data_IF_685150421636
#
_entry.id   IF_685150421636
#
_cell.length_a   1.000
_cell.length_b   1.000
_cell.length_c   1.000
_cell.angle_alpha   90.00
_cell.angle_beta   90.00
_cell.angle_gamma   90.00
#
_symmetry.space_group_name_H-M   'P 1'
#
loop_
_entity.id
_entity.type
_entity.pdbx_description
1 polymer ?
#
# COMPACT_ATOMS: atom_id res chain seq x y z
N UNK A 1 12.58 5.23 -0.59
CA UNK A 1 11.40 5.58 -0.42
C UNK A 1 10.73 4.39 -0.37
N UNK A 2 9.80 3.94 0.69
CA UNK A 2 9.38 2.61 0.64
C UNK A 2 7.53 3.21 0.45
N UNK A 3 6.66 3.23 -0.27
CA UNK A 3 5.21 3.51 0.02
C UNK A 3 5.05 2.09 0.97
N UNK A 4 3.81 1.93 1.55
CA UNK A 4 4.02 0.83 2.57
C UNK A 4 2.36 0.35 1.92
N UNK A 5 1.78 -0.39 1.79
CA UNK A 5 0.70 -0.86 1.34
C UNK A 5 -0.44 -1.32 2.45
N UNK A 6 -1.72 -1.21 3.16
CA UNK A 6 -2.45 -1.48 3.82
C UNK A 6 -2.30 -3.23 4.12
N UNK A 7 -1.55 -4.00 3.09
CA UNK A 7 -1.76 -5.56 3.67
C UNK A 7 -0.90 -5.64 4.42
N UNK A 8 0.09 -4.90 4.33
CA UNK A 8 1.24 -4.71 5.17
C UNK A 8 0.67 -4.42 6.61
N UNK A 9 0.43 -3.51 6.58
CA UNK A 9 -0.11 -2.92 8.24
C UNK A 9 -1.57 -3.66 8.48
N UNK A 10 -2.15 -4.41 8.16
CA UNK A 10 -3.09 -5.45 8.49
C UNK A 10 -2.53 -6.50 9.54
N UNK A 11 -0.81 -7.01 8.43
CA UNK A 11 -0.20 -7.85 9.64
C UNK A 11 0.50 -7.41 10.40
N UNK A 12 0.77 -5.87 10.81
CA UNK A 12 1.56 -5.56 11.70
C UNK A 12 0.17 -5.14 13.03
N UNK A 13 -0.86 -4.67 12.35
CA UNK A 13 -2.10 -4.44 13.41
C UNK A 13 -2.26 -5.48 14.15
N UNK A 14 -2.52 -7.16 13.29
CA UNK A 14 -2.77 -8.11 14.27
C UNK A 14 -1.86 -9.00 15.14
N UNK A 15 -0.98 -8.37 14.63
CA UNK A 15 0.65 -8.80 15.67
C UNK A 15 0.86 -8.74 17.11
N UNK A 16 0.07 -10.02 17.33
CA UNK A 16 0.60 -9.73 19.52
C UNK A 16 1.22 -10.26 19.90
N UNK A 17 2.68 -10.79 19.45
CA UNK A 17 3.81 -11.02 19.67
C UNK A 17 4.45 -9.90 19.33
N UNK A 18 4.66 -8.81 18.28
CA UNK A 18 5.65 -7.99 18.49
C UNK A 18 6.46 -8.66 17.69
N UNK A 19 6.39 -9.84 16.33
CA UNK A 19 7.66 -10.41 15.58
C UNK A 19 7.29 -9.32 14.06
N UNK A 20 6.06 -9.23 13.68
CA UNK A 20 5.92 -8.78 12.50
C UNK A 20 6.33 -7.00 12.55
N UNK A 21 6.03 -6.59 13.48
CA UNK A 21 6.34 -5.43 13.89
C UNK A 21 7.77 -5.14 13.76
N UNK A 22 8.57 -6.06 14.54
CA UNK A 22 9.98 -6.18 14.52
C UNK A 22 10.20 -6.17 13.31
N UNK A 23 9.96 -7.15 12.19
CA UNK A 23 10.64 -7.63 11.45
C UNK A 23 10.28 -6.13 10.41
N UNK A 24 9.23 -5.60 10.29
CA UNK A 24 8.45 -4.11 9.23
C UNK A 24 9.50 -3.32 9.76
N UNK A 25 10.08 -3.17 10.76
CA UNK A 25 10.75 -1.64 11.28
C UNK A 25 12.57 -2.24 10.49
N UNK A 26 12.62 -3.51 11.42
CA UNK A 26 13.81 -3.85 10.40
C UNK A 26 14.31 -3.88 8.73
N UNK A 27 12.83 -4.06 8.11
CA UNK A 27 13.24 -3.60 7.01
C UNK A 27 12.89 -2.44 6.40
N UNK A 28 12.34 -1.12 7.17
CA UNK A 28 12.48 -0.44 6.58
C UNK A 28 13.32 0.97 7.48
N UNK A 29 13.89 0.18 8.32
CA UNK A 29 15.28 1.12 8.66
C UNK A 29 15.80 1.92 8.14
N UNK A 30 16.45 1.70 6.68
CA UNK A 30 17.26 2.81 6.10
C UNK A 30 16.47 3.50 5.55
N UNK A 31 15.03 3.33 5.60
CA UNK A 31 14.28 4.47 4.31
C UNK A 31 13.39 4.98 4.99
N UNK A 32 13.00 6.09 4.57
CA UNK A 32 11.62 7.12 4.85
C UNK A 32 10.61 5.75 4.21
N UNK A 33 9.84 5.48 5.12
CA UNK A 33 8.41 4.60 4.45
C UNK A 33 7.17 6.09 4.81
N UNK A 34 6.05 5.99 3.76
CA UNK A 34 5.19 6.42 3.46
C UNK A 34 3.89 5.98 3.14
N UNK A 35 2.36 6.11 3.08
CA UNK A 35 1.45 6.20 2.89
C UNK A 35 0.67 6.57 2.11
N UNK A 36 -0.31 5.60 1.56
CA UNK A 36 -1.18 6.35 0.52
C UNK A 36 -2.50 7.15 0.85
N UNK A 37 -3.54 7.70 0.59
CA UNK A 37 -4.38 8.19 1.17
C UNK A 37 -5.36 7.52 0.55
N UNK A 38 -4.98 6.14 0.14
CA UNK A 38 -6.16 5.12 0.04
C UNK A 38 -5.48 3.76 1.33
N UNK A 39 -4.47 3.75 1.73
CA UNK A 39 -4.40 3.34 2.83
C UNK A 39 -4.70 3.59 4.08
N UNK A 40 -4.99 4.95 4.11
CA UNK A 40 -5.28 5.87 5.27
C UNK A 40 -6.56 5.91 4.99
N UNK A 41 -7.21 5.52 4.14
CA UNK A 41 -8.98 5.18 4.17
C UNK A 41 -9.31 3.74 4.62
N UNK A 42 -8.59 3.18 3.97
CA UNK A 42 -8.63 1.42 4.25
C UNK A 42 -8.58 0.77 5.74
N UNK A 43 -7.53 1.39 6.50
CA UNK A 43 -7.00 1.21 7.86
C UNK A 43 -8.24 2.13 8.74
N UNK A 44 -8.78 3.35 8.19
CA UNK A 44 -9.71 3.72 9.35
C UNK A 44 -10.77 3.13 8.99
N UNK A 45 -11.38 2.55 8.12
CA UNK A 45 -12.44 1.75 7.26
C UNK A 45 -12.50 0.10 8.32
N UNK A 46 -11.14 -0.10 9.03
CA UNK A 46 -10.81 -0.51 9.46
C UNK A 46 -11.48 -0.69 11.24
N UNK A 47 -11.48 0.66 11.98
CA UNK A 47 -11.59 0.76 12.96
C UNK A 47 -13.29 -0.13 13.60
N UNK A 48 -13.26 -0.86 14.83
CA UNK A 48 -14.32 -1.34 15.44
C UNK A 48 -15.22 -0.20 16.01
N UNK A 49 -14.69 1.02 16.68
CA UNK A 49 -15.46 1.63 17.46
C UNK A 49 -15.04 3.22 17.55
N UNK A 50 -15.32 4.10 17.60
CA UNK A 50 -14.91 6.05 18.13
C UNK A 50 -13.54 5.38 18.51
N UNK A 51 -13.45 5.01 19.75
CA UNK A 51 -12.33 5.08 20.66
C UNK A 51 -10.81 4.34 19.43
N UNK A 52 -11.17 3.14 18.72
CA UNK A 52 -10.19 2.81 17.67
C UNK A 52 -9.90 3.66 16.82
N UNK A 53 -11.06 4.08 16.07
CA UNK A 53 -11.43 5.32 15.46
C UNK A 53 -10.18 6.63 15.39
N UNK A 54 -10.19 7.07 16.68
CA UNK A 54 -9.89 8.50 16.81
C UNK A 54 -8.59 7.97 17.31
N UNK A 55 -8.34 6.83 17.71
CA UNK A 55 -6.50 6.80 18.56
C UNK A 55 -5.90 6.35 16.92
N UNK A 56 -6.30 5.55 16.04
CA UNK A 56 -5.82 5.46 14.54
C UNK A 56 -5.83 6.66 13.78
N UNK A 57 -6.39 7.65 13.58
CA UNK A 57 -6.62 8.95 12.84
C UNK A 57 -5.74 9.49 12.96
N UNK A 58 -5.67 9.72 14.70
CA UNK A 58 -4.75 10.37 15.06
C UNK A 58 -3.23 9.78 14.72
N UNK A 59 -2.91 8.75 14.75
CA UNK A 59 -1.26 8.24 14.66
C UNK A 59 -1.47 8.54 13.24
N UNK A 60 -2.36 7.96 12.28
CA UNK A 60 -2.15 8.46 10.65
C UNK A 60 -1.97 9.79 10.26
N UNK A 61 -2.80 10.77 11.02
CA UNK A 61 -2.36 12.08 10.65
C UNK A 61 -0.89 12.44 10.75
N UNK A 62 -0.07 12.30 11.49
CA UNK A 62 1.35 12.15 11.40
C UNK A 62 2.25 11.19 10.62
N UNK A 63 1.60 11.16 9.68
CA UNK A 63 2.33 10.02 8.92
C UNK A 63 2.78 10.84 7.78
N UNK A 64 4.08 10.61 7.03
CA UNK A 64 3.92 10.98 5.61
C UNK A 64 3.27 10.52 4.66
N UNK A 65 2.68 11.11 3.66
CA UNK A 65 1.54 10.67 2.40
C UNK A 65 2.45 10.73 1.35
N UNK A 66 2.54 10.63 0.28
CA UNK A 66 2.71 10.12 -1.22
C UNK A 66 1.24 10.41 -1.96
N UNK A 67 0.99 12.15 -2.15
CA UNK A 67 -0.23 12.68 -3.30
C UNK A 67 0.00 11.92 -4.29
N UNK A 68 -1.63 11.69 -4.79
CA UNK A 68 -1.72 11.84 -6.16
C UNK A 68 -1.24 12.82 -7.22
N UNK A 69 -1.14 13.06 -8.37
CA UNK A 69 -1.24 13.89 -9.22
C UNK A 69 -2.80 14.16 -9.97
N UNK A 70 -2.67 15.35 -10.78
CA UNK A 70 -4.17 15.24 -11.36
C UNK A 70 -4.14 14.26 -12.77
N UNK A 71 -2.54 14.40 -12.74
CA UNK A 71 -2.29 12.41 -13.86
C UNK A 71 -2.54 11.06 -13.62
N UNK A 72 -2.54 10.98 -11.99
CA UNK A 72 -2.80 9.56 -11.50
C UNK A 72 -3.42 9.09 -11.79
N UNK A 73 -4.73 9.44 -11.83
CA UNK A 73 -6.38 8.99 -11.45
C UNK A 73 -6.50 8.25 -13.46
N UNK A 74 -6.06 9.17 -14.22
CA UNK A 74 -5.64 8.43 -15.66
C UNK A 74 -5.15 7.56 -15.87
N UNK A 75 -3.81 7.43 -15.52
CA UNK A 75 -2.74 6.20 -15.66
C UNK A 75 -2.87 5.40 -14.74
N UNK A 76 -3.93 5.38 -13.85
CA UNK A 76 -4.15 4.42 -12.73
C UNK A 76 -5.30 3.67 -13.85
N UNK A 77 -6.14 4.48 -14.16
CA UNK A 77 -7.50 3.92 -14.64
C UNK A 77 -7.14 3.14 -15.96
N UNK A 78 -5.71 3.25 -16.97
CA UNK A 78 -5.07 3.20 -18.14
C UNK A 78 -4.44 1.74 -17.40
N UNK A 79 -3.70 1.50 -16.32
CA UNK A 79 -3.44 0.43 -16.06
C UNK A 79 -4.32 -0.86 -16.22
N UNK A 80 -5.54 -0.49 -15.60
CA UNK A 80 -6.54 -1.31 -14.85
C UNK A 80 -7.44 -1.79 -16.71
N UNK A 81 -7.36 -1.08 -17.46
CA UNK A 81 -7.68 -1.40 -18.57
C UNK A 81 -7.20 -2.14 -19.72
N UNK A 82 -5.61 -2.18 -19.57
CA UNK A 82 -4.45 -2.76 -19.87
C UNK A 82 -4.68 -4.08 -19.31
N UNK A 83 -4.61 -4.56 -18.15
CA UNK A 83 -4.75 -5.82 -17.87
C UNK A 83 -6.14 -7.03 -18.00
N UNK A 84 -7.37 -5.65 -17.78
CA UNK A 84 -8.72 -6.31 -18.81
C UNK A 84 -8.46 -6.73 -19.86
N UNK A 85 -7.79 -6.14 -20.79
CA UNK A 85 -7.51 -6.37 -22.38
C UNK A 85 -6.85 -7.67 -22.18
N UNK A 86 -5.90 -7.74 -21.28
CA UNK A 86 -4.88 -9.11 -21.22
C UNK A 86 -5.22 -10.29 -20.77
N UNK A 87 -6.98 -10.32 -20.44
CA UNK A 87 -7.82 -11.39 -19.59
C UNK A 87 -6.92 -11.01 -18.05
N UNK A 88 -6.55 -10.24 -17.54
CA UNK A 88 -5.97 -10.29 -16.41
C UNK A 88 -7.25 -9.60 -15.55
N UNK A 89 -6.98 -10.35 -14.36
CA UNK A 89 -8.08 -9.22 -13.11
C UNK A 89 -7.29 -9.51 -11.71
N UNK A 90 -7.35 -8.09 -11.35
CA UNK A 90 -7.02 -7.84 -10.14
C UNK A 90 -8.28 -7.48 -9.08
N UNK A 91 -8.34 -8.00 -8.11
CA UNK A 91 -9.49 -7.15 -6.61
C UNK A 91 -9.93 -5.94 -6.55
N UNK A 92 -9.25 -5.42 -6.62
CA UNK A 92 -9.10 -3.50 -6.69
C UNK A 92 -8.71 -2.86 -7.49
N UNK A 93 -9.40 -1.80 -8.14
CA UNK A 93 -9.06 -0.91 -8.78
C UNK A 93 -8.30 0.43 -8.09
N UNK A 94 -7.97 0.27 -6.80
CA UNK A 94 -7.83 1.06 -6.02
C UNK A 94 -5.94 0.77 -5.66
N UNK A 95 -5.59 -0.73 -6.24
CA UNK A 95 -4.91 -0.84 -5.90
C UNK A 95 -3.53 -0.49 -7.31
N UNK A 96 -4.71 -0.27 -8.36
CA UNK A 96 -3.75 0.26 -9.78
C UNK A 96 -3.49 2.44 -9.34
N UNK A 97 -4.21 2.77 -8.55
CA UNK A 97 -3.93 3.84 -8.03
C UNK A 97 -2.57 4.50 -7.15
N UNK A 98 -2.48 3.01 -5.96
CA UNK A 98 -1.81 3.48 -5.51
C UNK A 98 -0.49 2.56 -6.06
N UNK A 99 -0.46 1.61 -7.12
CA UNK A 99 0.65 1.37 -8.10
C UNK A 99 1.14 2.67 -8.73
N UNK A 100 0.36 3.56 -9.20
CA UNK A 100 0.46 4.59 -10.07
C UNK A 100 1.33 5.52 -9.17
N UNK A 101 0.72 6.01 -7.87
CA UNK A 101 1.38 7.07 -7.22
C UNK A 101 3.21 6.41 -6.77
N UNK A 102 3.05 4.86 -6.50
CA UNK A 102 4.37 4.14 -6.53
C UNK A 102 5.58 4.73 -7.32
N UNK A 103 4.97 4.30 -8.90
CA UNK A 103 5.84 4.49 -10.38
C UNK A 103 6.07 6.56 -10.20
N UNK A 104 5.07 7.75 -9.80
CA UNK A 104 5.25 8.47 -10.32
C UNK A 104 6.18 9.48 -9.11
N UNK A 105 6.71 8.41 -8.15
CA UNK A 105 7.16 9.00 -6.80
C UNK A 105 8.47 8.49 -7.14
N UNK A 106 8.55 7.80 -8.02
CA UNK A 106 9.57 6.24 -8.00
C UNK A 106 9.90 5.79 -6.45
N UNK A 107 8.68 5.47 -6.14
CA UNK A 107 9.08 4.61 -4.71
C UNK A 107 8.67 3.13 -4.73
N UNK A 108 9.55 2.57 -4.12
CA UNK A 108 9.58 0.69 -3.77
C UNK A 108 8.09 0.74 -2.87
N UNK A 109 6.81 -0.15 -3.71
CA UNK A 109 5.86 -0.69 -2.87
C UNK A 109 6.46 -1.93 -2.25
N UNK A 110 5.51 -1.78 -1.05
CA UNK A 110 5.95 -3.05 0.18
C UNK A 110 4.57 -3.18 0.54
N UNK A 111 4.48 -4.43 -0.10
CA UNK A 111 3.12 -5.29 -0.20
C UNK A 111 2.76 -6.84 0.27
N UNK A 112 1.86 -7.36 0.81
CA UNK A 112 1.46 -8.83 0.48
C UNK A 112 -0.16 -9.26 -0.68
N UNK A 113 -0.05 -8.17 -1.28
CA UNK A 113 -1.33 -8.40 -2.39
C UNK A 113 -0.92 -8.94 -3.48
N UNK A 114 -1.19 -9.86 -4.14
CA UNK A 114 -0.58 -10.58 -5.62
C UNK A 114 -1.20 -9.61 -6.90
N UNK A 115 -2.03 -8.35 -6.68
CA UNK A 115 -2.51 -7.65 -7.39
C UNK A 115 -0.90 -6.54 -8.04
N UNK A 116 -0.62 -6.05 -6.65
CA UNK A 116 0.38 -5.84 -7.77
C UNK A 116 1.94 -6.18 -8.23
N UNK A 117 2.22 -7.73 -7.90
CA UNK A 117 2.82 -8.42 -8.70
C UNK A 117 2.20 -8.41 -10.22
N UNK A 118 0.79 -8.70 -10.48
CA UNK A 118 0.11 -8.59 -11.77
C UNK A 118 0.18 -7.07 -12.34
N UNK A 119 0.53 -6.28 -11.63
CA UNK A 119 0.42 -4.92 -12.38
C UNK A 119 1.87 -4.46 -12.71
N UNK A 120 3.21 -4.91 -12.00
CA UNK A 120 4.76 -5.12 -12.32
C UNK A 120 4.78 -5.51 -13.52
N UNK A 121 4.00 -6.52 -14.27
CA UNK A 121 4.07 -7.42 -15.25
C UNK A 121 4.07 -6.47 -16.37
N UNK A 122 3.27 -4.96 -16.40
CA UNK A 122 3.05 -4.24 -17.48
C UNK A 122 3.19 -3.09 -17.10
N UNK A 123 3.85 -2.99 -15.91
CA UNK A 123 4.50 -1.50 -15.39
C UNK A 123 5.36 -1.43 -14.67
N UNK A 124 6.53 -0.34 -14.81
CA UNK A 124 7.63 -0.37 -14.28
C UNK A 124 7.56 0.05 -12.73
N UNK A 125 6.63 -0.94 -11.82
CA UNK A 125 6.21 -0.62 -10.74
C UNK A 125 7.79 -1.98 -10.02
N UNK A 126 8.17 -1.22 -9.11
CA UNK A 126 9.30 -1.87 -8.20
C UNK A 126 8.33 -2.54 -7.01
N UNK A 127 7.78 -3.56 -6.94
CA UNK A 127 7.09 -4.21 -5.96
C UNK A 127 7.60 -4.88 -5.00
N UNK A 128 7.81 -4.93 -3.94
CA UNK A 128 8.56 -5.93 -2.97
C UNK A 128 7.49 -6.57 -1.88
N UNK A 129 7.36 -8.06 -1.73
CA UNK A 129 6.19 -8.37 -1.38
C UNK A 129 7.07 -8.75 0.21
N UNK A 130 6.36 -8.34 1.45
CA UNK A 130 6.58 -8.54 2.28
C UNK A 130 6.17 -9.68 3.37
N UNK A 131 7.23 -10.92 3.41
CA UNK A 131 7.30 -12.08 4.16
C UNK A 131 7.03 -11.88 5.68
N UNK A 132 6.35 -12.78 5.91
CA UNK A 132 5.76 -12.79 7.34
C UNK A 132 6.52 -13.95 7.97
N UNK A 133 7.48 -13.94 9.09
CA UNK A 133 8.34 -14.86 9.76
C UNK A 133 7.23 -15.37 10.49
N UNK A 134 6.30 -16.47 10.66
CA UNK A 134 5.77 -16.61 11.76
C UNK A 134 6.34 -17.43 12.61
#
# INVERSE_FOLDING_TARGET
MILVDTSVWIEVLRDRKGKVLHYFRERVRDDIWVLSRFSQLELLQGAKDDHEWNRLDEYLSNQYYLEASENTWRDAARIYFELRRKGETINSPLDCCIAQIAIEAGARLLHRDHDFSIIARIRPLVAEWFEVQR
#
